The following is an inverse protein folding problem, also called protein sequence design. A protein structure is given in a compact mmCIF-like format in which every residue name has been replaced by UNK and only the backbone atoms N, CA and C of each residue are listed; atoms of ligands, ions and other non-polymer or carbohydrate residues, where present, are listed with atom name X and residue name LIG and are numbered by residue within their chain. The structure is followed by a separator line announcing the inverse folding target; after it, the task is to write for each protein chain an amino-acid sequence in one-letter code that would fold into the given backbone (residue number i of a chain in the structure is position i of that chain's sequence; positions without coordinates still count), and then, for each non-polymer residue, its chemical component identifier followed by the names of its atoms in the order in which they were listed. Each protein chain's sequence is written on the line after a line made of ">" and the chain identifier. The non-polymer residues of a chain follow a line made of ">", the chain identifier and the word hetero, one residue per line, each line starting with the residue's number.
data_IF_666779674793
#
_entry.id   IF_666779674793
#
_cell.length_a   1.000
_cell.length_b   1.000
_cell.length_c   1.000
_cell.angle_alpha   90.00
_cell.angle_beta   90.00
_cell.angle_gamma   90.00
#
_symmetry.space_group_name_H-M   'P 1'
#
loop_
_entity.id
_entity.type
_entity.pdbx_description
1 polymer ?
#
# COMPACT_ATOMS: atom_id res chain seq x y z
N UNK A 1 -20.24 24.63 -4.34
CA UNK A 1 -19.99 25.09 -2.79
C UNK A 1 -19.26 23.67 -2.23
N UNK A 2 -18.63 23.19 -1.90
CA UNK A 2 -17.57 23.72 -1.19
C UNK A 2 -15.89 23.17 -1.62
N UNK A 3 -15.30 23.48 -2.68
CA UNK A 3 -14.25 22.75 -3.27
C UNK A 3 -13.13 23.65 -3.24
N UNK A 4 -13.15 25.32 -2.96
CA UNK A 4 -12.32 25.97 -2.53
C UNK A 4 -11.69 25.64 -1.07
N UNK A 5 -12.45 25.18 -0.24
CA UNK A 5 -11.32 24.81 1.36
C UNK A 5 -11.07 23.57 1.07
N UNK A 6 -11.45 22.58 0.76
CA UNK A 6 -10.41 21.56 0.60
C UNK A 6 -9.42 22.11 -0.10
N UNK A 7 -9.20 22.41 -1.54
CA UNK A 7 -8.50 22.70 -2.62
C UNK A 7 -7.25 23.49 -1.35
N UNK A 8 -7.43 24.73 -0.69
CA UNK A 8 -6.82 25.27 0.11
C UNK A 8 -6.00 24.36 1.26
N UNK A 9 -7.11 22.97 2.08
CA UNK A 9 -6.18 22.51 2.97
C UNK A 9 -5.13 21.68 1.82
N UNK A 10 -5.82 21.28 1.19
CA UNK A 10 -4.43 20.03 0.53
C UNK A 10 -3.55 20.77 0.16
N UNK A 11 -3.55 21.95 -0.78
CA UNK A 11 -2.09 22.86 -0.87
C UNK A 11 -1.30 23.36 0.42
N UNK A 12 -2.15 23.64 1.41
CA UNK A 12 -0.91 23.83 2.68
C UNK A 12 -0.57 22.82 3.17
N UNK A 13 -1.24 21.23 2.95
CA UNK A 13 -0.83 20.34 3.35
C UNK A 13 0.29 19.80 2.17
N UNK A 14 0.84 19.93 0.91
CA UNK A 14 1.60 20.31 0.43
C UNK A 14 3.01 20.91 0.66
N UNK A 15 2.47 22.75 1.02
CA UNK A 15 3.81 23.08 1.08
C UNK A 15 4.19 22.64 2.79
N UNK A 16 3.42 21.90 3.80
CA UNK A 16 3.99 21.37 5.05
C UNK A 16 4.47 20.53 4.77
N UNK A 17 4.78 19.61 3.75
CA UNK A 17 5.43 18.37 3.58
C UNK A 17 7.05 19.01 3.05
N UNK A 18 6.66 20.13 2.02
CA UNK A 18 8.04 20.87 1.58
C UNK A 18 9.16 21.11 2.79
N UNK A 19 8.44 22.57 3.62
CA UNK A 19 8.83 22.64 4.35
C UNK A 19 9.63 22.00 5.72
N UNK A 20 8.98 21.10 5.97
CA UNK A 20 9.40 19.75 7.15
C UNK A 20 10.40 18.90 6.59
N UNK A 21 10.53 18.54 4.49
CA UNK A 21 11.68 17.45 4.26
C UNK A 21 12.90 18.18 4.27
N UNK A 22 13.48 17.77 5.67
CA UNK A 22 15.09 18.25 5.63
C UNK A 22 15.88 18.23 4.62
N UNK A 23 16.56 18.84 4.37
CA UNK A 23 17.50 19.11 2.95
C UNK A 23 18.49 18.93 3.38
N UNK A 24 19.10 18.09 4.16
CA UNK A 24 20.35 17.61 4.45
C UNK A 24 21.43 17.07 3.30
N UNK A 25 22.36 17.60 2.57
CA UNK A 25 23.08 16.96 2.37
C UNK A 25 23.74 15.76 3.04
N UNK A 26 24.10 15.12 2.15
CA UNK A 26 24.82 13.60 2.60
C UNK A 26 26.31 14.23 3.05
N UNK A 27 26.74 14.11 4.00
CA UNK A 27 27.64 14.04 5.22
C UNK A 27 28.35 12.89 4.99
N UNK A 28 29.65 12.29 4.57
CA UNK A 28 30.23 11.48 4.38
C UNK A 28 30.97 11.00 6.04
N UNK A 29 30.32 9.85 6.77
CA UNK A 29 31.19 9.49 8.17
C UNK A 29 30.10 10.24 9.32
N UNK A 30 28.98 10.80 8.73
CA UNK A 30 28.11 11.45 9.54
C UNK A 30 26.48 11.39 9.23
N UNK A 31 26.30 11.18 7.93
CA UNK A 31 24.70 11.47 7.56
C UNK A 31 24.22 9.88 8.41
N UNK A 32 23.42 9.08 8.47
CA UNK A 32 22.90 7.91 9.18
C UNK A 32 22.96 7.29 7.79
N UNK A 33 22.62 5.94 7.45
CA UNK A 33 22.18 5.60 6.45
C UNK A 33 21.30 4.34 6.42
N UNK A 34 20.06 4.63 6.40
CA UNK A 34 19.11 3.69 6.83
C UNK A 34 19.13 2.47 5.67
N UNK A 35 18.94 0.97 6.36
CA UNK A 35 18.92 0.11 5.09
C UNK A 35 17.63 0.36 4.38
N UNK A 36 16.73 0.86 4.99
CA UNK A 36 15.38 0.95 4.43
C UNK A 36 14.00 2.13 4.96
N UNK A 37 13.20 2.37 4.18
CA UNK A 37 12.48 3.68 4.64
C UNK A 37 11.35 4.00 3.48
N UNK A 38 10.23 4.63 3.97
CA UNK A 38 9.76 5.10 3.32
C UNK A 38 10.42 6.67 2.51
N UNK A 39 9.91 6.68 1.32
CA UNK A 39 10.11 8.19 0.36
C UNK A 39 8.93 8.60 0.23
N UNK A 40 8.41 9.58 0.33
CA UNK A 40 7.29 9.79 0.50
C UNK A 40 7.07 11.36 -0.03
N UNK A 41 6.37 11.97 -0.73
CA UNK A 41 6.65 13.10 -1.19
C UNK A 41 4.96 14.08 -0.84
N UNK A 42 4.73 14.87 -1.16
CA UNK A 42 3.52 16.11 -1.05
C UNK A 42 2.45 15.70 -1.08
N UNK A 43 2.50 14.92 -2.17
CA UNK A 43 1.16 14.05 -2.26
C UNK A 43 0.92 13.04 -1.94
N UNK A 44 1.75 12.33 -1.55
CA UNK A 44 1.27 11.04 -0.56
C UNK A 44 0.40 12.22 0.90
N UNK A 45 1.28 13.21 1.31
CA UNK A 45 0.84 13.53 2.22
C UNK A 45 -0.97 14.18 2.07
N UNK A 46 -0.61 14.87 1.00
CA UNK A 46 -2.56 15.21 0.49
C UNK A 46 -3.31 14.73 0.30
N UNK A 47 -2.67 13.43 -0.12
CA UNK A 47 -4.02 12.18 -0.78
C UNK A 47 -4.51 11.44 1.05
N UNK A 48 -3.54 11.21 1.80
CA UNK A 48 -3.74 11.40 3.45
C UNK A 48 -4.69 12.19 4.02
N UNK A 49 -4.65 13.37 3.79
CA UNK A 49 -5.25 14.53 3.99
C UNK A 49 -6.60 14.49 3.36
N UNK A 50 -6.75 14.20 2.47
CA UNK A 50 -8.09 14.23 1.48
C UNK A 50 -8.81 13.24 1.99
N UNK A 51 -8.53 12.00 2.28
CA UNK A 51 -8.66 10.84 2.74
C UNK A 51 -9.61 11.12 3.90
N UNK A 52 -9.18 11.74 5.21
CA UNK A 52 -9.45 12.17 6.44
C UNK A 52 -10.58 13.56 6.26
N UNK A 53 -10.55 14.26 5.20
CA UNK A 53 -11.68 15.52 4.88
C UNK A 53 -12.61 14.42 4.33
N UNK A 54 -12.66 13.29 3.98
CA UNK A 54 -13.76 12.51 3.22
C UNK A 54 -14.07 12.20 4.24
N UNK A 55 -13.48 11.77 5.42
CA UNK A 55 -14.26 10.63 6.42
C UNK A 55 -14.33 9.42 5.76
N UNK A 56 -13.66 8.74 5.24
CA UNK A 56 -13.54 7.44 4.36
C UNK A 56 -12.72 6.67 5.11
N UNK A 57 -13.48 5.88 6.23
CA UNK A 57 -12.86 5.10 7.02
C UNK A 57 -12.47 3.68 6.59
N UNK A 58 -13.44 3.31 5.74
CA UNK A 58 -13.55 1.90 5.21
C UNK A 58 -12.75 1.81 3.49
N UNK A 59 -12.27 0.74 2.81
CA UNK A 59 -12.01 0.61 1.71
C UNK A 59 -13.30 0.86 1.14
N UNK A 60 -12.79 1.74 -0.13
CA UNK A 60 -13.93 2.50 -0.99
C UNK A 60 -13.34 2.73 -2.38
N UNK A 61 -13.62 3.94 -3.01
CA UNK A 61 -13.50 4.10 -4.42
C UNK A 61 -11.82 4.14 -4.78
N UNK A 62 -10.95 4.98 -3.84
CA UNK A 62 -9.79 4.77 -3.77
C UNK A 62 -8.91 3.63 -3.86
N UNK A 63 -9.46 2.71 -3.07
CA UNK A 63 -9.11 1.37 -2.84
C UNK A 63 -8.81 0.44 -4.48
N UNK A 64 -10.36 0.42 -4.65
CA UNK A 64 -10.86 0.42 -5.96
C UNK A 64 -10.22 0.35 -7.28
N UNK A 65 -9.64 2.13 -7.41
CA UNK A 65 -9.07 2.28 -8.30
C UNK A 65 -7.60 2.23 -7.93
N UNK A 66 -6.92 1.73 -7.31
CA UNK A 66 -5.53 1.21 -6.96
C UNK A 66 -5.27 -0.39 -7.65
N UNK A 67 -6.38 -1.13 -6.75
CA UNK A 67 -6.56 -2.12 -7.06
C UNK A 67 -6.70 -2.51 -8.35
N UNK A 68 -7.14 -1.63 -9.56
CA UNK A 68 -7.27 -1.17 -10.72
C UNK A 68 -6.21 -1.47 -11.61
N UNK A 69 -5.14 0.10 -11.03
CA UNK A 69 -4.25 0.48 -11.87
C UNK A 69 -2.82 -0.57 -10.95
N UNK A 70 -3.01 -1.27 -9.92
CA UNK A 70 -1.88 -2.02 -10.00
C UNK A 70 -1.66 -3.13 -10.35
N UNK A 71 -2.96 -3.90 -10.63
CA UNK A 71 -3.14 -4.44 -11.66
C UNK A 71 -2.76 -4.40 -12.83
N UNK A 72 -3.28 -3.65 -13.12
CA UNK A 72 -2.50 -3.23 -14.92
C UNK A 72 -1.51 -2.84 -14.84
N UNK A 73 -0.40 -2.57 -14.05
CA UNK A 73 0.77 -2.09 -13.78
C UNK A 73 1.66 -3.05 -14.03
N UNK A 74 1.07 -4.37 -12.96
CA UNK A 74 1.46 -5.90 -13.07
C UNK A 74 0.81 -7.08 -14.40
N UNK A 75 0.57 -6.13 -14.79
CA UNK A 75 -0.15 -7.15 -15.93
C UNK A 75 -0.76 -8.30 -15.82
N UNK A 76 -1.39 -8.09 -14.78
CA UNK A 76 -2.06 -9.21 -14.34
C UNK A 76 -4.17 -8.59 -14.62
N UNK A 77 -5.37 -9.59 -14.06
CA UNK A 77 -6.13 -9.26 -14.00
C UNK A 77 -6.91 -8.92 -13.46
N UNK A 78 -6.43 -9.16 -11.56
CA UNK A 78 -7.17 -8.62 -11.13
C UNK A 78 -5.99 -8.41 -10.00
N UNK A 79 -6.06 -7.44 -9.06
CA UNK A 79 -5.76 -7.21 -7.68
C UNK A 79 -6.59 -6.94 -6.65
N UNK A 80 -6.06 -7.45 -5.45
CA UNK A 80 -6.75 -7.60 -4.36
C UNK A 80 -5.92 -6.35 -2.91
N UNK A 81 -6.32 -5.40 -2.58
CA UNK A 81 -5.91 -4.68 -1.22
C UNK A 81 -6.18 -5.48 0.30
N UNK A 82 -5.31 -5.85 0.65
CA UNK A 82 -5.43 -6.41 2.27
C UNK A 82 -4.32 -5.34 2.90
N UNK A 83 -4.41 -6.37 3.83
CA UNK A 83 -3.92 -4.65 5.26
C UNK A 83 -2.51 -5.28 5.43
N UNK A 84 -1.73 -6.06 4.94
CA UNK A 84 -0.71 -6.56 4.92
C UNK A 84 0.09 -7.34 4.09
N UNK A 85 1.24 -7.43 4.02
CA UNK A 85 2.30 -8.58 2.88
C UNK A 85 1.75 -9.90 3.09
N UNK A 86 1.82 -10.11 4.90
CA UNK A 86 1.58 -11.72 5.30
C UNK A 86 0.55 -11.97 5.34
N UNK A 87 -0.95 -10.89 5.36
CA UNK A 87 -2.19 -11.68 5.36
C UNK A 87 -2.40 -11.56 3.59
N UNK A 88 -1.26 -11.15 2.62
CA UNK A 88 -1.45 -11.43 1.28
C UNK A 88 -1.27 -12.86 1.10
N UNK A 89 -0.27 -13.35 1.38
CA UNK A 89 0.42 -14.56 1.60
C UNK A 89 -0.44 -15.67 2.33
N UNK A 90 -1.30 -15.19 3.25
CA UNK A 90 -2.28 -15.99 3.86
C UNK A 90 -3.49 -16.50 3.39
N UNK A 91 -4.15 -15.13 2.90
CA UNK A 91 -5.00 -15.22 1.97
C UNK A 91 -4.72 -16.09 0.39
N UNK A 92 -4.27 -15.80 -0.31
CA UNK A 92 -3.27 -16.54 -1.46
C UNK A 92 -3.18 -18.31 -1.15
N UNK A 93 -2.67 -18.51 -0.05
CA UNK A 93 -2.49 -20.09 0.08
C UNK A 93 -3.91 -20.78 0.86
N UNK A 94 -4.53 -19.86 1.33
CA UNK A 94 -5.92 -20.55 1.74
C UNK A 94 -6.77 -20.82 0.92
N UNK A 95 -7.05 -19.38 -0.32
CA UNK A 95 -7.90 -19.72 -1.87
C UNK A 95 -7.68 -20.86 -2.15
N UNK A 96 -6.55 -21.25 -1.81
CA UNK A 96 -6.60 -23.06 -1.76
C UNK A 96 -7.17 -23.90 -1.61
N UNK A 97 -7.37 -23.88 -0.48
CA UNK A 97 -8.72 -24.58 0.38
C UNK A 97 -9.73 -24.56 -0.40
N UNK A 98 -10.17 -24.31 -0.81
CA UNK A 98 -11.30 -23.70 -1.49
C UNK A 98 -12.13 -24.77 -2.08
N UNK A 99 -13.51 -24.88 -1.56
CA UNK A 99 -14.65 -26.38 -1.95
C UNK A 99 -14.64 -25.84 -3.44
N UNK A 100 -14.71 -24.92 -3.93
CA UNK A 100 -14.48 -24.66 -5.42
C UNK A 100 -13.85 -24.88 -6.39
N UNK A 101 -12.46 -25.50 -5.58
CA UNK A 101 -11.48 -26.07 -6.68
C UNK A 101 -11.73 -27.59 -6.82
N UNK A 102 -12.23 -28.53 -5.98
CA UNK A 102 -12.87 -29.77 -6.29
C UNK A 102 -11.45 -30.70 -5.74
N UNK A 103 -11.26 -31.52 -6.42
CA UNK A 103 -9.94 -32.51 -5.92
C UNK A 103 -8.58 -31.98 -6.45
N UNK A 104 -8.87 -30.56 -6.85
CA UNK A 104 -7.45 -29.43 -6.90
C UNK A 104 -7.02 -28.82 -5.78
N UNK A 105 -8.00 -28.64 -4.55
CA UNK A 105 -8.11 -28.08 -3.17
C UNK A 105 -6.80 -28.80 -2.34
N UNK A 106 -6.10 -27.73 -1.75
CA UNK A 106 -5.79 -28.29 -0.87
C UNK A 106 -6.56 -28.60 0.57
N UNK A 107 -5.87 -30.14 0.89
CA UNK A 107 -6.67 -30.19 2.11
C UNK A 107 -5.39 -30.30 3.93
N UNK A 108 -5.70 -30.74 4.98
CA UNK A 108 -5.27 -30.72 5.64
C UNK A 108 -4.41 -32.32 5.55
N UNK A 109 -3.41 -32.30 5.63
CA UNK A 109 -2.25 -33.31 5.25
C UNK A 109 -1.47 -33.29 3.99
N UNK A 110 -1.70 -31.93 3.08
CA UNK A 110 -0.96 -31.90 2.07
C UNK A 110 0.35 -30.99 1.89
N UNK A 111 0.94 -31.35 0.95
CA UNK A 111 2.56 -31.12 1.40
C UNK A 111 2.69 -29.34 0.75
N UNK A 112 3.43 -28.35 1.30
CA UNK A 112 3.88 -27.27 0.67
C UNK A 112 5.35 -27.35 0.24
N UNK A 113 6.07 -27.34 -0.82
CA UNK A 113 7.72 -27.02 -0.83
C UNK A 113 7.54 -25.65 -0.86
N UNK A 114 8.49 -25.84 0.40
CA UNK A 114 9.30 -24.01 0.08
C UNK A 114 10.93 -23.93 0.61
N UNK A 115 11.60 -22.92 0.62
CA UNK A 115 12.71 -23.07 1.04
C UNK A 115 13.21 -22.55 2.67
N UNK A 116 13.87 -22.79 3.27
CA UNK A 116 14.14 -22.67 4.98
C UNK A 116 14.32 -21.04 5.05
N UNK A 117 15.47 -20.41 4.02
CA UNK A 117 15.55 -19.37 4.06
C UNK A 117 14.77 -18.31 3.59
N UNK A 118 14.17 -17.68 4.17
CA UNK A 118 12.89 -16.67 3.54
C UNK A 118 13.47 -15.25 4.12
N UNK A 119 12.51 -14.40 3.32
CA UNK A 119 13.19 -12.80 3.54
C UNK A 119 12.11 -12.09 4.80
#
# INVERSE_FOLDING_TARGET
>A
MNDEHRTRVLEEARKHHQSVRGSGEFVPGTTEIWPSGAVLDEDDRAALVEAALDLRIAAGPLSKRFESEFARLLKRRKAHLTNSGSSANLLALTAYTSPQLGERRLLPGDEVITVAAGF
#
